data_IF_088358335409
#
_entry.id   IF_088358335409
#
_cell.length_a   1.000
_cell.length_b   1.000
_cell.length_c   1.000
_cell.angle_alpha   90.00
_cell.angle_beta   90.00
_cell.angle_gamma   90.00
#
_symmetry.space_group_name_H-M   'P 1'
#
loop_
_entity.id
_entity.type
_entity.pdbx_description
1 polymer ?
#
# COMPACT_ATOMS: atom_id res chain seq x y z
N UNK A 1 32.07 20.88 -24.01
CA UNK A 1 31.37 21.23 -22.82
C UNK A 1 30.45 19.62 -22.75
N UNK A 2 30.35 19.07 -21.34
CA UNK A 2 30.18 18.20 -20.56
C UNK A 2 28.71 18.74 -20.43
N UNK A 3 27.63 18.14 -20.74
CA UNK A 3 26.13 18.35 -20.17
C UNK A 3 26.01 17.11 -19.43
N UNK A 4 25.73 16.48 -18.11
CA UNK A 4 25.95 16.00 -17.78
C UNK A 4 24.37 15.37 -17.43
N UNK A 5 24.72 14.26 -17.80
CA UNK A 5 22.94 13.39 -17.56
C UNK A 5 22.35 13.51 -15.96
N UNK A 6 21.60 14.53 -15.84
CA UNK A 6 20.91 14.18 -14.52
C UNK A 6 20.08 12.89 -14.59
N UNK A 7 20.45 11.69 -14.14
CA UNK A 7 19.68 10.85 -13.78
C UNK A 7 18.77 11.16 -12.31
N UNK A 8 17.68 11.44 -12.68
CA UNK A 8 17.13 11.65 -11.46
C UNK A 8 16.24 10.55 -10.67
N UNK A 9 17.06 10.57 -9.11
CA UNK A 9 17.07 9.83 -8.21
C UNK A 9 15.63 9.09 -7.98
N UNK A 10 15.42 8.30 -8.06
CA UNK A 10 13.99 7.38 -7.26
C UNK A 10 13.90 8.02 -6.21
N UNK A 11 12.83 9.15 -5.97
CA UNK A 11 11.89 9.39 -5.21
C UNK A 11 11.64 7.89 -4.11
N UNK A 12 12.22 7.57 -3.15
CA UNK A 12 11.13 6.64 -2.39
C UNK A 12 10.29 6.83 -2.13
N UNK A 13 9.19 5.88 -2.66
CA UNK A 13 7.74 6.43 -2.69
C UNK A 13 7.37 5.49 -0.83
N UNK A 14 7.78 7.05 -0.12
CA UNK A 14 7.23 6.81 1.17
C UNK A 14 5.64 6.52 1.44
N UNK A 15 6.10 5.80 2.82
CA UNK A 15 4.63 4.88 3.66
C UNK A 15 4.32 6.45 4.53
N UNK A 16 3.02 6.74 4.67
CA UNK A 16 2.41 7.56 6.00
C UNK A 16 1.76 6.78 6.42
N UNK A 17 1.84 6.41 7.98
CA UNK A 17 1.23 6.50 9.22
C UNK A 17 0.47 7.53 9.71
N UNK A 18 -0.42 7.51 9.59
CA UNK A 18 -1.84 8.65 10.21
C UNK A 18 -2.50 7.30 11.60
N UNK A 19 -3.22 7.68 12.55
CA UNK A 19 -4.23 7.07 13.42
C UNK A 19 -4.57 6.04 12.94
N UNK A 20 -5.62 6.31 12.09
CA UNK A 20 -6.71 5.42 11.34
C UNK A 20 -6.31 4.83 10.14
N UNK A 21 -4.83 5.07 9.50
CA UNK A 21 -4.63 4.94 8.08
C UNK A 21 -3.29 4.71 7.89
N UNK A 22 -2.74 3.98 7.14
CA UNK A 22 -1.90 3.85 6.14
C UNK A 22 -1.61 4.01 4.86
N UNK A 23 -0.70 4.73 4.14
CA UNK A 23 -1.19 5.62 2.75
C UNK A 23 0.52 4.77 2.40
N UNK A 24 -0.12 3.83 1.24
CA UNK A 24 1.52 3.27 0.35
C UNK A 24 1.18 4.49 -0.52
N UNK A 25 1.83 3.82 -2.01
CA UNK A 25 2.22 4.73 -3.25
C UNK A 25 0.77 4.26 -4.19
N UNK A 26 0.71 3.42 -4.01
CA UNK A 26 -0.31 2.58 -4.94
C UNK A 26 -1.26 1.80 -4.16
N UNK A 27 -1.42 1.81 -2.72
CA UNK A 27 -2.60 1.13 -1.72
C UNK A 27 -2.35 1.70 -0.37
N UNK A 28 -3.71 1.75 0.01
CA UNK A 28 -3.76 2.46 1.59
C UNK A 28 -4.64 0.98 2.46
N UNK A 29 -4.49 1.09 3.97
CA UNK A 29 -5.40 0.72 4.34
C UNK A 29 -6.40 1.79 5.47
N UNK A 30 -7.60 1.62 5.38
CA UNK A 30 -8.28 2.40 6.18
C UNK A 30 -8.75 1.57 7.35
N UNK A 31 -9.07 2.09 8.64
CA UNK A 31 -10.02 2.00 9.77
C UNK A 31 -11.12 2.66 9.60
N UNK A 32 -12.24 2.37 9.13
CA UNK A 32 -13.57 2.57 9.32
C UNK A 32 -14.63 1.81 10.17
N UNK A 33 -14.83 2.53 11.41
CA UNK A 33 -15.67 1.97 12.38
C UNK A 33 -14.82 0.76 12.65
N UNK A 34 -15.04 -0.11 12.99
CA UNK A 34 -14.57 -1.55 13.16
C UNK A 34 -13.87 -2.61 11.99
N UNK A 35 -13.90 -1.97 11.10
CA UNK A 35 -13.58 -2.50 9.95
C UNK A 35 -11.84 -2.23 9.69
N UNK A 36 -11.30 -3.32 8.68
CA UNK A 36 -10.00 -2.44 8.03
C UNK A 36 -10.22 -3.02 6.63
N UNK A 37 -10.23 -1.79 5.48
CA UNK A 37 -10.32 -1.32 4.42
C UNK A 37 -9.06 -2.08 3.66
N UNK A 38 -8.42 -2.59 3.26
CA UNK A 38 -7.46 -2.37 2.63
C UNK A 38 -8.14 -1.96 0.71
N UNK A 39 -7.32 -1.08 0.49
CA UNK A 39 -7.30 -0.46 -0.94
C UNK A 39 -5.99 -1.12 -1.66
N UNK A 40 -6.42 -0.86 -3.27
CA UNK A 40 -4.70 -1.23 -4.09
C UNK A 40 -5.36 -1.10 -5.48
N UNK A 41 -4.12 -0.86 -5.99
CA UNK A 41 -4.26 -0.71 -7.52
C UNK A 41 -4.11 -1.90 -8.23
N UNK A 42 -5.17 -2.68 -9.04
CA UNK A 42 -4.44 -3.88 -9.63
C UNK A 42 -4.23 -3.80 -11.28
N UNK A 43 -3.35 -4.53 -11.57
CA UNK A 43 -2.54 -4.59 -12.85
C UNK A 43 -3.33 -5.18 -13.86
N UNK A 44 -4.79 -5.44 -13.96
CA UNK A 44 -5.03 -5.35 -14.78
C UNK A 44 -5.71 -4.78 -16.09
N UNK A 45 -6.38 -5.48 -16.92
CA UNK A 45 -6.82 -4.93 -18.34
C UNK A 45 -7.61 -3.81 -17.95
N UNK A 46 -8.23 -3.46 -17.05
CA UNK A 46 -9.35 -2.40 -16.21
C UNK A 46 -8.68 -1.40 -15.36
N UNK A 47 -7.33 -1.38 -14.87
CA UNK A 47 -6.67 -0.70 -13.85
C UNK A 47 -7.26 -0.20 -12.82
N UNK A 48 -7.97 -0.70 -12.35
CA UNK A 48 -9.08 -0.52 -10.77
C UNK A 48 -8.12 -0.54 -9.63
N UNK A 49 -9.13 0.31 -8.88
CA UNK A 49 -8.88 0.47 -7.52
C UNK A 49 -9.83 -0.79 -6.94
N UNK A 50 -9.17 -1.32 -6.55
CA UNK A 50 -9.70 -2.59 -5.85
C UNK A 50 -9.59 -2.34 -3.93
N UNK A 51 -11.21 -2.97 -3.16
CA UNK A 51 -10.99 -2.80 -2.01
C UNK A 51 -11.66 -4.50 -1.37
N UNK A 52 -10.92 -4.36 -0.37
CA UNK A 52 -10.72 -5.86 0.42
C UNK A 52 -10.65 -5.49 2.20
N UNK A 53 -11.59 -6.14 2.60
CA UNK A 53 -11.46 -6.09 4.15
C UNK A 53 -10.43 -6.67 4.63
N UNK A 54 -9.48 -6.19 5.66
CA UNK A 54 -8.40 -7.02 6.14
C UNK A 54 -8.86 -7.34 7.46
N UNK A 55 -8.06 -7.92 8.34
CA UNK A 55 -8.27 -8.19 9.89
C UNK A 55 -7.78 -6.53 10.82
N UNK A 56 -7.85 -6.74 11.96
CA UNK A 56 -7.15 -5.83 12.60
C UNK A 56 -6.17 -6.10 12.86
N UNK A 57 -5.26 -7.65 13.12
CA UNK A 57 -3.66 -8.25 13.10
C UNK A 57 -3.31 -7.52 12.41
N UNK A 58 -3.82 -7.76 10.95
CA UNK A 58 -3.06 -7.73 9.50
C UNK A 58 -2.56 -6.09 9.42
N UNK A 59 -3.92 -5.15 9.84
CA UNK A 59 -3.29 -3.36 10.04
C UNK A 59 -2.31 -3.43 10.83
N UNK A 60 -2.32 -4.12 12.15
CA UNK A 60 -1.43 -3.89 13.24
C UNK A 60 0.25 -4.00 12.72
N UNK A 61 0.44 -5.44 12.14
CA UNK A 61 1.40 -6.00 11.42
C UNK A 61 2.44 -5.29 10.51
N UNK A 62 0.96 -4.61 9.98
CA UNK A 62 1.60 -3.45 8.60
C UNK A 62 1.99 -2.50 9.28
N UNK A 63 1.48 -1.78 10.13
CA UNK A 63 1.83 -0.45 11.24
C UNK A 63 3.47 -1.26 11.81
N UNK A 64 3.17 -2.53 12.43
CA UNK A 64 4.86 -2.55 13.00
C UNK A 64 5.68 -2.90 11.91
N UNK A 65 5.36 -3.18 10.58
CA UNK A 65 6.50 -3.32 9.36
C UNK A 65 6.85 -4.50 9.69
N UNK A 66 5.54 -5.46 10.47
CA UNK A 66 6.03 -7.11 9.87
C UNK A 66 5.51 -7.75 8.62
N UNK A 67 4.43 -6.89 7.97
CA UNK A 67 3.43 -7.18 6.97
C UNK A 67 3.98 -6.13 6.23
N UNK A 68 4.09 -6.20 5.01
CA UNK A 68 4.02 -5.30 3.60
C UNK A 68 2.58 -5.66 2.88
N UNK A 69 2.33 -4.79 1.79
CA UNK A 69 1.45 -4.95 1.35
C UNK A 69 1.37 -5.77 0.40
N UNK A 70 2.30 -6.49 -0.19
CA UNK A 70 2.46 -7.43 -0.69
C UNK A 70 1.79 -8.95 0.24
N UNK A 71 2.19 -8.87 1.45
CA UNK A 71 2.26 -9.90 2.20
C UNK A 71 0.29 -10.18 2.26
N UNK A 72 -0.18 -9.32 1.92
CA UNK A 72 -1.78 -8.44 2.01
C UNK A 72 -1.93 -9.36 0.74
N UNK A 73 -1.31 -9.24 -0.40
CA UNK A 73 -2.13 -9.45 -1.52
C UNK A 73 -1.71 -11.00 -1.64
N UNK A 74 -0.36 -11.32 -1.09
CA UNK A 74 -0.70 -12.83 -1.07
C UNK A 74 -1.72 -13.73 -0.15
N UNK A 75 -1.61 -12.69 0.98
CA UNK A 75 -2.43 -13.87 2.22
C UNK A 75 -4.18 -13.96 1.70
N UNK A 76 -4.52 -13.00 0.80
CA UNK A 76 -6.45 -12.76 0.53
C UNK A 76 -6.15 -12.85 -1.02
N UNK A 77 -5.27 -13.64 -1.50
CA UNK A 77 -5.07 -14.22 -3.17
C UNK A 77 -5.20 -12.74 -4.35
N UNK A 78 -5.23 -11.88 -3.83
CA UNK A 78 -5.40 -10.53 -4.60
C UNK A 78 -4.74 -10.62 -5.61
N UNK A 79 -5.50 -10.11 -6.46
CA UNK A 79 -4.47 -9.58 -8.04
C UNK A 79 -4.65 -8.30 -8.56
#
# INVERSE_FOLDING_TARGET
MKLGKKISGSKRKEVIFEPNRILGPTWSIEKVGDRYIYEYMSGGLAGGLKRHEITKADFEDVRAGRMSDYDLLLKYHLS
#
